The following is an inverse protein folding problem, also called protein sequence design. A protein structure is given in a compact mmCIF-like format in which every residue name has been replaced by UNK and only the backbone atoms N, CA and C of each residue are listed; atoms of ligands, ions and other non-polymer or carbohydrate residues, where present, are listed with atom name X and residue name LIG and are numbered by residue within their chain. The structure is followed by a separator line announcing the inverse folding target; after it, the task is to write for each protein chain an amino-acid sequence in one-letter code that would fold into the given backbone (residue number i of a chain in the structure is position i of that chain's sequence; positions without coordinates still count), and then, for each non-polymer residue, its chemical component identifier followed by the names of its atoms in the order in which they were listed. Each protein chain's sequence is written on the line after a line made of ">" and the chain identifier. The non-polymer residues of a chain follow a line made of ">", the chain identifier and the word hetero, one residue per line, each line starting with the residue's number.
data_IF_798870067778
#
_entry.id   IF_798870067778
#
_cell.length_a   1.000
_cell.length_b   1.000
_cell.length_c   1.000
_cell.angle_alpha   90.00
_cell.angle_beta   90.00
_cell.angle_gamma   90.00
#
_symmetry.space_group_name_H-M   'P 1'
#
loop_
_entity.id
_entity.type
_entity.pdbx_description
1 polymer ?
#
# COMPACT_ATOMS: atom_id res chain seq x y z
N UNK A 1 -5.52 5.26 2.45
CA UNK A 1 -5.31 5.75 1.49
C UNK A 1 -3.40 5.88 0.24
N UNK A 2 -3.18 6.45 1.22
CA UNK A 2 -1.55 6.42 0.88
C UNK A 2 -0.92 5.61 0.95
N UNK A 3 -1.20 4.90 2.43
CA UNK A 3 -0.09 3.73 3.00
C UNK A 3 -1.05 2.55 2.31
N UNK A 4 -1.79 2.43 1.93
CA UNK A 4 -1.93 1.49 0.83
C UNK A 4 -1.52 1.39 -0.71
N UNK A 5 -1.40 2.36 -1.23
CA UNK A 5 -0.67 2.76 -2.15
C UNK A 5 0.47 2.52 -2.22
N UNK A 6 1.52 3.11 -1.07
CA UNK A 6 2.56 2.56 -0.97
C UNK A 6 3.14 1.26 -0.65
N UNK A 7 1.99 0.91 -0.08
CA UNK A 7 2.41 -1.09 0.15
C UNK A 7 2.20 -1.95 -0.78
N UNK A 8 1.49 -1.37 -1.84
CA UNK A 8 1.24 -1.94 -3.67
C UNK A 8 2.79 -2.14 -4.22
N UNK A 9 3.47 -0.67 -3.83
CA UNK A 9 4.25 0.09 -4.85
C UNK A 9 5.87 -0.68 -3.82
N UNK A 10 5.67 -0.87 -2.76
CA UNK A 10 6.52 -1.94 -2.05
C UNK A 10 7.01 -2.92 -2.86
N UNK A 11 5.99 -3.53 -2.36
CA UNK A 11 5.78 -4.91 -3.06
C UNK A 11 6.08 -5.41 -4.51
N UNK A 12 5.99 -4.13 -5.42
CA UNK A 12 6.33 -4.54 -6.41
C UNK A 12 7.82 -4.33 -7.03
N UNK A 13 8.49 -3.59 -5.71
CA UNK A 13 9.65 -3.81 -5.55
C UNK A 13 10.54 -4.43 -4.75
N UNK A 14 9.65 -5.30 -3.80
CA UNK A 14 10.29 -6.58 -2.60
C UNK A 14 9.10 -6.93 -2.62
N UNK A 15 9.11 -8.34 -3.30
CA UNK A 15 7.89 -9.44 -3.22
C UNK A 15 8.19 -10.07 -2.08
N UNK A 16 9.04 -9.61 -1.34
CA UNK A 16 9.22 -10.02 0.03
C UNK A 16 9.09 -9.95 1.62
N UNK A 17 8.43 -8.08 1.36
CA UNK A 17 7.58 -7.32 2.04
C UNK A 17 6.54 -7.74 2.59
N UNK A 18 6.11 -8.55 3.80
CA UNK A 18 5.38 -9.00 4.33
C UNK A 18 4.36 -8.66 4.95
N UNK A 19 4.88 -7.33 5.52
CA UNK A 19 4.16 -5.80 6.03
C UNK A 19 2.74 -5.60 4.85
N UNK A 20 3.87 -4.78 4.17
CA UNK A 20 2.91 -4.34 2.92
C UNK A 20 1.95 -5.70 2.65
N UNK A 21 2.57 -6.81 2.07
CA UNK A 21 1.58 -7.80 1.80
C UNK A 21 0.46 -7.96 2.39
N UNK A 22 0.78 -8.13 3.64
CA UNK A 22 -0.65 -8.00 4.79
C UNK A 22 -1.34 -6.93 5.12
N UNK A 23 -0.57 -5.93 4.97
CA UNK A 23 -1.71 -4.57 4.65
C UNK A 23 -2.51 -4.50 3.20
N UNK A 24 -2.42 -5.13 2.42
CA UNK A 24 -2.82 -4.86 0.80
C UNK A 24 -3.38 -5.78 0.45
N UNK A 25 -3.04 -7.22 0.79
CA UNK A 25 -3.99 -8.62 0.38
C UNK A 25 -4.94 -8.55 0.64
N UNK A 26 -6.07 -7.90 1.43
CA UNK A 26 -7.74 -7.71 1.47
C UNK A 26 -8.00 -5.97 1.48
N UNK A 27 -7.15 -5.59 1.07
CA UNK A 27 -7.30 -3.73 0.49
C UNK A 27 -7.52 -3.53 -1.02
N UNK A 28 -8.17 -3.22 -1.81
CA UNK A 28 -9.91 -3.46 -1.90
C UNK A 28 -10.21 -4.80 -0.70
N UNK A 29 -11.33 -4.89 -0.43
CA UNK A 29 -12.13 -6.18 -0.39
C UNK A 29 -12.10 -7.35 -1.40
N UNK A 30 -11.47 -8.25 -1.13
CA UNK A 30 -10.93 -9.33 -2.18
C UNK A 30 -11.93 -10.36 -1.23
N UNK A 31 -12.44 -10.68 0.20
CA UNK A 31 -12.88 -11.94 0.94
C UNK A 31 -12.12 -12.71 1.43
N UNK A 32 -10.64 -12.43 1.34
CA UNK A 32 -9.26 -12.77 1.66
C UNK A 32 -9.42 -12.56 3.24
N UNK A 33 -10.26 -13.21 4.45
CA UNK A 33 -10.02 -13.36 5.67
C UNK A 33 -8.78 -13.54 6.89
N UNK A 34 -8.99 -12.93 7.67
CA UNK A 34 -7.99 -12.91 8.65
C UNK A 34 -6.96 -14.51 8.76
N UNK A 35 -8.02 -15.07 9.23
CA UNK A 35 -7.77 -16.91 9.03
C UNK A 35 -6.81 -17.59 8.11
N UNK A 36 -7.59 -16.76 6.53
CA UNK A 36 -6.62 -17.15 5.38
C UNK A 36 -5.31 -16.93 6.00
N UNK A 37 -4.72 -15.33 6.01
CA UNK A 37 -3.82 -14.73 5.71
C UNK A 37 -3.13 -16.07 7.18
N UNK A 38 -3.32 -15.95 8.09
CA UNK A 38 -2.91 -16.85 9.17
C UNK A 38 -2.08 -17.62 9.07
N UNK A 39 -3.42 -18.91 7.86
CA UNK A 39 -2.86 -20.10 7.53
C UNK A 39 -1.69 -19.78 6.19
N UNK A 40 -1.71 -18.68 5.80
CA UNK A 40 -0.67 -18.08 4.42
C UNK A 40 0.53 -18.09 5.19
N UNK A 41 0.82 -17.35 6.44
CA UNK A 41 1.72 -17.17 7.39
C UNK A 41 2.60 -18.35 7.98
N UNK A 42 1.64 -18.56 8.53
CA UNK A 42 2.62 -20.14 9.18
C UNK A 42 3.01 -21.11 7.90
N UNK A 43 2.12 -21.00 6.93
CA UNK A 43 2.95 -21.57 5.43
C UNK A 43 4.29 -21.37 5.02
N UNK A 44 4.40 -20.01 5.33
CA UNK A 44 5.30 -18.85 4.41
C UNK A 44 6.21 -18.97 5.72
N UNK A 45 6.63 -19.40 6.56
CA UNK A 45 7.18 -19.48 8.19
C UNK A 45 7.78 -20.55 8.26
N UNK A 46 7.20 -21.54 7.92
CA UNK A 46 7.31 -23.14 8.00
C UNK A 46 8.36 -23.58 6.78
N UNK A 47 8.10 -22.89 5.73
CA UNK A 47 9.10 -23.22 4.01
C UNK A 47 9.85 -22.02 3.77
N UNK A 48 10.05 -21.01 4.85
CA UNK A 48 10.99 -19.81 4.55
C UNK A 48 10.61 -19.18 2.94
N UNK A 49 9.89 -19.05 3.08
CA UNK A 49 8.80 -18.36 1.72
C UNK A 49 7.92 -17.10 2.19
N UNK A 50 8.39 -16.28 1.28
CA UNK A 50 7.27 -14.80 1.67
C UNK A 50 5.78 -15.01 1.62
N UNK A 51 5.07 -14.30 2.09
CA UNK A 51 3.91 -14.39 2.29
C UNK A 51 2.87 -14.14 0.98
N UNK A 52 3.77 -13.51 0.37
CA UNK A 52 3.45 -13.39 -1.41
C UNK A 52 3.35 -14.68 -2.00
N UNK A 53 4.27 -15.65 -1.99
CA UNK A 53 4.95 -16.57 -2.40
C UNK A 53 4.05 -18.06 -1.77
N UNK A 54 3.71 -17.76 -1.04
CA UNK A 54 2.69 -18.85 0.19
C UNK A 54 1.06 -18.38 -0.77
N UNK A 55 0.62 -17.06 -1.04
CA UNK A 55 -0.89 -17.20 -1.45
C UNK A 55 -0.52 -17.76 -2.81
N UNK A 56 0.37 -17.90 -4.00
CA UNK A 56 0.32 -19.17 -4.62
C UNK A 56 -0.01 -20.78 -3.77
N UNK A 57 -0.20 -21.01 -3.07
CA UNK A 57 0.32 -22.47 -2.09
C UNK A 57 -0.94 -22.37 -1.71
N UNK A 58 -1.99 -22.41 -1.83
CA UNK A 58 -3.31 -22.25 -0.98
C UNK A 58 -3.89 -23.65 -0.50
N UNK A 59 -3.38 -24.30 -1.51
CA UNK A 59 -4.14 -26.30 -0.63
C UNK A 59 -3.01 -26.33 0.00
N UNK A 60 -2.00 -25.92 0.09
CA UNK A 60 -1.00 -26.21 1.31
C UNK A 60 -0.96 -25.62 2.67
N UNK A 61 -1.50 -24.47 2.45
CA UNK A 61 -2.09 -23.94 3.29
C UNK A 61 -3.40 -24.36 4.34
N UNK A 62 -3.53 -25.58 3.73
CA UNK A 62 -5.39 -26.06 3.97
C UNK A 62 -6.24 -25.04 3.72
N UNK A 63 -6.60 -23.95 2.58
CA UNK A 63 -7.10 -23.12 1.99
C UNK A 63 -8.07 -23.91 1.24
N UNK A 64 -9.60 -23.45 1.56
CA UNK A 64 -10.77 -24.32 0.47
C UNK A 64 -10.25 -23.57 -0.80
N UNK A 65 -10.69 -23.90 -1.85
CA UNK A 65 -10.75 -23.84 -3.13
C UNK A 65 -10.46 -22.46 -3.41
N UNK A 66 -12.20 -22.19 -3.25
CA UNK A 66 -12.56 -20.44 -2.91
C UNK A 66 -11.40 -19.33 -2.96
N UNK A 67 -10.71 -19.86 -1.41
CA UNK A 67 -10.27 -19.03 -0.78
C UNK A 67 -8.71 -19.14 -1.24
N UNK A 68 -7.82 -20.13 -1.88
CA UNK A 68 -6.94 -20.53 -2.29
C UNK A 68 -7.15 -19.85 -4.16
N UNK A 69 -8.09 -19.92 -4.71
CA UNK A 69 -8.11 -18.66 -5.68
C UNK A 69 -8.23 -17.64 -5.30
N UNK A 70 -8.64 -17.22 -4.49
CA UNK A 70 -8.44 -15.14 -4.09
C UNK A 70 -7.37 -15.05 -4.41
N UNK A 71 -6.36 -15.92 -3.26
CA UNK A 71 -5.09 -15.79 -2.68
C UNK A 71 -3.80 -15.71 -4.16
N UNK A 72 -4.59 -16.76 -5.19
CA UNK A 72 -3.51 -16.67 -5.84
C UNK A 72 -3.69 -15.67 -7.62
N UNK A 73 -5.18 -15.21 -7.21
CA UNK A 73 -5.59 -14.35 -7.91
C UNK A 73 -4.49 -12.80 -7.45
N UNK A 74 -4.37 -12.45 -6.23
CA UNK A 74 -3.76 -11.87 -5.46
C UNK A 74 -2.27 -11.82 -6.14
N UNK A 75 -1.37 -12.83 -6.03
CA UNK A 75 -0.29 -12.63 -6.00
C UNK A 75 0.18 -12.43 -7.94
N UNK A 76 -1.15 -13.42 -9.08
CA UNK A 76 -1.09 -12.48 -10.17
C UNK A 76 -0.91 -11.32 -10.12
N UNK A 77 -1.98 -10.55 -9.95
CA UNK A 77 -2.43 -9.26 -9.93
C UNK A 77 -0.70 -8.62 -9.45
N UNK A 78 -0.16 -8.65 -8.28
CA UNK A 78 0.88 -8.54 -8.18
C UNK A 78 2.38 -8.43 -9.46
N UNK A 79 2.29 -10.19 -9.37
CA UNK A 79 3.11 -10.33 -10.34
C UNK A 79 2.63 -9.73 -11.72
N UNK A 80 1.53 -9.32 -12.31
CA UNK A 80 1.27 -8.47 -13.54
C UNK A 80 1.37 -6.91 -13.41
N UNK A 81 1.48 -6.87 -12.27
CA UNK A 81 1.97 -5.22 -11.95
C UNK A 81 3.33 -4.81 -12.01
N UNK A 82 3.93 -5.77 -11.29
CA UNK A 82 5.84 -5.90 -11.39
C UNK A 82 6.49 -6.08 -12.87
N UNK A 83 5.86 -6.50 -13.51
CA UNK A 83 6.52 -6.33 -15.29
C UNK A 83 6.22 -5.05 -15.92
N UNK A 84 5.76 -3.69 -15.48
CA UNK A 84 5.31 -2.65 -16.01
C UNK A 84 6.47 -1.98 -15.03
N UNK A 85 7.33 -2.24 -14.25
CA UNK A 85 8.21 -1.55 -13.14
C UNK A 85 9.10 -0.82 -14.02
N UNK A 86 9.77 -0.73 -14.62
CA UNK A 86 10.34 -0.33 -15.81
C UNK A 86 9.92 1.28 -16.13
N UNK A 87 8.56 1.56 -16.24
CA UNK A 87 7.88 2.70 -16.65
C UNK A 87 8.11 3.86 -15.73
N UNK A 88 7.47 5.53 -16.30
CA UNK A 88 7.59 6.60 -15.46
C UNK A 88 6.57 5.72 -13.97
N UNK A 89 7.39 6.57 -13.09
CA UNK A 89 6.92 5.82 -11.40
C UNK A 89 5.13 6.58 -11.58
N UNK A 90 4.81 7.62 -12.20
CA UNK A 90 3.46 7.96 -11.96
C UNK A 90 2.63 7.07 -12.84
N UNK A 91 2.86 6.57 -13.90
CA UNK A 91 2.53 5.67 -14.63
C UNK A 91 2.15 4.20 -13.62
N UNK A 92 2.94 4.02 -13.01
CA UNK A 92 3.29 2.64 -12.28
C UNK A 92 1.96 2.96 -10.85
N UNK A 93 2.01 4.04 -10.75
CA UNK A 93 0.77 5.00 -9.34
C UNK A 93 -0.25 4.58 -10.02
N UNK A 94 -0.57 5.44 -10.85
CA UNK A 94 -1.53 5.06 -11.51
C UNK A 94 -2.68 4.02 -12.06
N UNK A 95 -1.40 2.36 -12.64
CA UNK A 95 -1.58 1.25 -12.89
C UNK A 95 -2.32 0.78 -11.68
N UNK A 96 -1.42 1.40 -10.58
CA UNK A 96 -1.53 0.31 -9.38
C UNK A 96 -3.03 0.61 -9.01
N UNK A 97 -3.65 2.23 -8.97
CA UNK A 97 -4.86 2.55 -8.74
C UNK A 97 -5.90 2.02 -8.85
N UNK A 98 -5.69 2.51 -10.05
CA UNK A 98 -6.32 1.52 -11.06
C UNK A 98 -7.02 -0.21 -11.15
N UNK A 99 -6.10 -0.85 -11.04
CA UNK A 99 -6.13 -2.57 -10.87
C UNK A 99 -6.35 -3.10 -10.29
N UNK A 100 -5.81 -2.48 -9.37
CA UNK A 100 -6.21 -2.79 -7.85
C UNK A 100 -7.55 -2.56 -7.80
N UNK A 101 -8.04 -1.51 -8.24
CA UNK A 101 -9.54 -1.54 -7.46
C UNK A 101 -9.35 0.04 -6.60
N UNK A 102 -8.43 0.24 -5.85
CA UNK A 102 -8.31 0.83 -5.27
C UNK A 102 -9.18 2.57 -5.26
N UNK A 103 -9.07 3.13 -6.68
CA UNK A 103 -10.02 4.02 -7.15
C UNK A 103 -11.64 3.94 -6.73
N UNK A 104 -12.00 2.83 -6.78
CA UNK A 104 -13.15 2.13 -6.52
C UNK A 104 -13.48 2.28 -5.47
N UNK A 105 -12.65 1.70 -4.54
CA UNK A 105 -12.64 2.35 -3.01
C UNK A 105 -12.10 3.84 -2.45
N UNK A 106 -11.98 4.47 -3.02
CA UNK A 106 -12.13 5.69 -2.87
C UNK A 106 -13.04 6.44 -3.12
N UNK A 107 -13.75 6.59 -3.46
CA UNK A 107 -15.08 6.80 -4.31
C UNK A 107 -16.45 6.64 -3.81
N UNK A 108 -16.56 5.94 -2.71
CA UNK A 108 -18.30 5.95 -2.63
C UNK A 108 -18.91 6.62 -1.65
N UNK A 109 -18.15 7.91 -1.59
CA UNK A 109 -19.68 9.05 -1.64
C UNK A 109 -19.37 9.95 -0.41
N UNK A 110 -18.49 9.95 0.43
CA UNK A 110 -18.70 10.18 2.09
C UNK A 110 -17.27 11.57 1.91
N UNK A 111 -17.78 12.97 2.68
CA UNK A 111 -17.03 13.68 2.67
C UNK A 111 -14.64 12.80 2.93
N UNK A 112 -15.55 12.19 3.70
CA UNK A 112 -13.61 11.27 3.90
C UNK A 112 -12.90 10.61 2.94
N UNK A 113 -14.26 10.29 1.45
CA UNK A 113 -13.88 9.93 0.13
C UNK A 113 -13.33 10.46 -0.63
N UNK A 114 -13.60 11.93 -0.41
CA UNK A 114 -12.98 13.54 -1.45
C UNK A 114 -11.90 13.66 -1.10
N UNK A 115 -11.33 13.60 0.24
CA UNK A 115 -10.21 13.69 0.68
C UNK A 115 -9.16 12.91 0.41
N UNK A 116 -9.97 11.33 0.60
CA UNK A 116 -8.88 10.01 0.22
C UNK A 116 -8.56 10.31 -1.41
N UNK A 117 -9.16 10.94 -2.14
CA UNK A 117 -9.11 10.75 -3.43
C UNK A 117 -7.86 11.94 -4.29
N UNK A 118 -7.88 13.14 -3.16
CA UNK A 118 -7.41 14.36 -3.27
C UNK A 118 -6.21 13.84 -3.17
N UNK A 119 -5.61 13.20 -1.65
CA UNK A 119 -4.38 12.76 -1.19
C UNK A 119 -3.98 11.74 -2.43
N UNK A 120 -4.03 10.85 -3.36
CA UNK A 120 -3.80 10.36 -3.91
C UNK A 120 -3.31 10.77 -5.13
N UNK A 121 -4.21 11.87 -5.50
CA UNK A 121 -3.98 12.44 -6.61
C UNK A 121 -2.36 13.28 -6.51
N UNK A 122 -2.52 14.13 -5.27
CA UNK A 122 -1.06 14.53 -4.90
C UNK A 122 0.06 13.78 -4.59
N UNK A 123 0.18 12.29 -4.25
CA UNK A 123 0.91 11.78 -4.22
C UNK A 123 0.88 11.26 -6.17
N UNK A 124 0.66 11.27 -6.77
CA UNK A 124 0.92 10.78 -8.26
C UNK A 124 1.31 12.26 -9.16
N UNK A 125 1.04 13.47 -8.36
CA UNK A 125 1.53 14.42 -9.13
C UNK A 125 3.17 14.75 -8.56
N UNK A 126 3.56 14.28 -7.02
CA UNK A 126 4.33 14.54 -6.60
C UNK A 126 5.18 13.24 -7.23
N UNK A 127 5.20 12.22 -8.20
CA UNK A 127 5.52 11.23 -9.11
C UNK A 127 6.29 11.71 -9.88
N UNK A 128 5.08 12.42 -10.70
CA UNK A 128 5.13 12.85 -12.12
C UNK A 128 6.19 14.02 -12.23
N UNK A 129 6.41 14.97 -11.18
CA UNK A 129 7.22 16.01 -10.99
C UNK A 129 8.48 15.04 -10.55
N UNK A 130 8.69 13.99 -9.78
CA UNK A 130 9.74 13.51 -9.50
C UNK A 130 10.17 12.24 -10.71
N UNK A 131 9.36 12.41 -12.03
CA UNK A 131 9.83 11.59 -13.51
C UNK A 131 10.59 12.49 -14.15
N UNK A 132 9.95 14.09 -13.95
CA UNK A 132 10.25 14.96 -14.30
C UNK A 132 12.16 15.44 -14.06
N UNK A 133 11.75 15.61 -12.82
CA UNK A 133 13.08 16.47 -12.77
C UNK A 133 14.68 15.12 -11.94
N UNK A 134 13.98 13.98 -12.86
CA UNK A 134 15.21 12.71 -12.96
C UNK A 134 15.94 11.94 -14.21
N UNK A 135 16.83 12.42 -14.54
CA UNK A 135 17.21 11.47 -16.25
C UNK A 135 16.63 10.06 -15.77
N UNK A 136 17.02 9.32 -15.34
CA UNK A 136 16.56 7.79 -14.77
C UNK A 136 15.63 7.57 -13.69
N UNK A 137 14.60 8.12 -13.61
CA UNK A 137 14.13 7.54 -13.09
C UNK A 137 13.54 6.33 -12.10
N UNK A 138 13.60 5.52 -11.32
CA UNK A 138 13.34 4.32 -10.52
C UNK A 138 12.30 4.23 -9.63
N UNK A 139 11.34 3.50 -9.59
CA UNK A 139 10.52 3.80 -8.70
C UNK A 139 11.07 2.85 -7.17
N UNK A 140 12.18 2.71 -7.29
CA UNK A 140 12.70 2.20 -6.06
C UNK A 140 13.55 2.95 -5.29
N UNK A 141 14.13 4.43 -6.13
CA UNK A 141 14.77 5.85 -5.97
C UNK A 141 13.76 6.83 -5.52
N UNK A 142 12.25 7.04 -6.33
CA UNK A 142 11.02 7.23 -5.58
C UNK A 142 10.88 7.02 -4.28
N UNK A 143 10.72 5.71 -3.84
CA UNK A 143 10.04 4.78 -2.82
C UNK A 143 10.86 5.43 -1.54
N UNK A 144 12.51 5.45 -2.22
CA UNK A 144 13.67 6.32 -0.90
C UNK A 144 12.95 7.59 -0.59
N UNK A 145 12.83 8.39 -1.57
CA UNK A 145 12.80 9.55 -1.55
C UNK A 145 11.47 10.19 -0.24
N UNK A 146 10.37 9.18 -1.09
CA UNK A 146 9.05 9.29 -0.27
C UNK A 146 8.87 9.31 1.39
N UNK A 147 10.11 8.17 1.07
CA UNK A 147 10.30 7.63 2.89
C UNK A 147 11.19 8.45 3.59
N UNK A 148 11.90 9.24 3.27
CA UNK A 148 13.17 9.90 3.61
C UNK A 148 12.13 11.40 4.35
N UNK A 149 10.78 11.94 3.22
CA UNK A 149 9.84 12.87 3.58
C UNK A 149 8.94 12.77 4.78
N UNK A 150 8.48 11.69 4.57
CA UNK A 150 7.68 11.22 5.75
C UNK A 150 8.20 10.77 6.88
N UNK A 151 9.70 10.25 6.85
CA UNK A 151 10.30 10.73 8.44
C UNK A 151 10.78 12.13 8.79
N UNK A 152 10.87 13.11 7.97
CA UNK A 152 10.73 14.38 8.49
C UNK A 152 9.68 14.60 8.96
N UNK A 153 8.88 15.16 8.04
CA UNK A 153 7.53 15.52 8.80
C UNK A 153 6.87 14.60 10.26
N UNK A 154 7.36 13.63 10.63
CA UNK A 154 7.12 12.82 11.73
C UNK A 154 8.04 13.68 12.48
N UNK A 155 9.45 14.43 12.33
CA UNK A 155 10.31 15.07 13.48
C UNK A 155 9.14 16.46 13.56
N UNK A 156 8.87 17.25 12.27
CA UNK A 156 8.34 18.87 12.49
C UNK A 156 7.27 18.33 13.42
N UNK A 157 6.54 17.23 13.49
CA UNK A 157 5.16 16.94 14.36
C UNK A 157 5.08 17.05 15.60
N UNK A 158 6.48 16.78 16.33
CA UNK A 158 6.97 16.97 17.67
C UNK A 158 7.72 18.06 18.00
N UNK A 159 7.69 18.98 17.28
CA UNK A 159 8.37 20.74 17.42
C UNK A 159 7.57 21.80 16.95
N UNK A 160 6.86 21.73 17.47
CA UNK A 160 5.66 22.81 16.61
C UNK A 160 4.14 22.99 16.86
N UNK A 161 3.58 22.30 17.20
CA UNK A 161 1.82 21.94 17.17
C UNK A 161 1.35 23.47 18.34
N UNK A 162 0.97 24.25 17.67
CA UNK A 162 -0.09 24.78 18.89
C UNK A 162 -1.51 24.19 19.09
N UNK A 163 -1.52 23.83 20.50
CA UNK A 163 -2.58 23.43 20.76
C UNK A 163 -3.48 23.90 20.49
N UNK A 164 -4.57 23.67 20.00
CA UNK A 164 -6.20 24.83 20.10
C UNK A 164 -6.95 23.63 21.31
N UNK A 165 -6.75 24.19 22.07
CA UNK A 165 -8.01 24.31 23.33
C UNK A 165 -8.80 25.35 22.93
N UNK A 166 -10.33 24.71 22.59
CA UNK A 166 -11.36 25.47 23.25
C UNK A 166 -11.49 26.44 24.36
N UNK A 167 -11.90 27.17 24.81
CA UNK A 167 -11.56 27.89 26.28
C UNK A 167 -12.52 27.82 26.79
N UNK A 168 -12.25 26.76 28.10
CA UNK A 168 -13.29 26.38 28.92
C UNK A 168 -12.41 25.79 30.26
N UNK A 169 -10.57 25.94 30.30
CA UNK A 169 -10.11 25.46 31.51
C UNK A 169 -9.37 26.64 32.02
N UNK A 170 -9.68 27.90 32.13
CA UNK A 170 -9.04 28.92 32.71
C UNK A 170 -10.15 28.60 33.92
N UNK A 171 -9.50 27.79 34.87
CA UNK A 171 -9.94 28.59 36.71
C UNK A 171 -9.02 27.59 37.07
N UNK A 172 -8.15 28.38 37.46
CA UNK A 172 -6.79 27.88 38.44
C UNK A 172 -5.69 27.56 38.48
N UNK A 173 -4.69 28.73 37.75
CA UNK A 173 -3.22 28.73 38.72
C UNK A 173 -3.10 30.29 37.84
#
# INVERSE_FOLDING_TARGET
>A
EIKDVLAYVRLLVNGADDLSCRRVINTPARGIGGTTVKRLETLAAARGLSLLDACRMGPEAGLSAAAAKKTAAFAELIASLAEGIDRPVKEILEDVVRRTGLEDALGDGDEDDAQADANVEELISAAADYDDATESPTLADWLHQVSLVSDADHFEGDRGAVTLMTLHAAKGL
#
